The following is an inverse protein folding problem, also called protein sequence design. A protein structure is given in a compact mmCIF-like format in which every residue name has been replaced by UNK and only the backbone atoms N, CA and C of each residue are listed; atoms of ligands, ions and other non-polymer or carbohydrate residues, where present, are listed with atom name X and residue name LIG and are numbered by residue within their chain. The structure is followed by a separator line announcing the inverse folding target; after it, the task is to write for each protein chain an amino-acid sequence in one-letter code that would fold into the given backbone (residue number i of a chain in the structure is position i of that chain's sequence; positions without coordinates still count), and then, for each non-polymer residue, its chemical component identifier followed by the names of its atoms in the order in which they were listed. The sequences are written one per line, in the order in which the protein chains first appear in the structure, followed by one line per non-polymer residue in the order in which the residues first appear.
data_IF_187031839984
#
_entry.id   IF_187031839984
#
_cell.length_a   1.000
_cell.length_b   1.000
_cell.length_c   1.000
_cell.angle_alpha   90.00
_cell.angle_beta   90.00
_cell.angle_gamma   90.00
#
_symmetry.space_group_name_H-M   'P 1'
#
loop_
_entity.id
_entity.type
_entity.pdbx_description
1 polymer ?
#
# COMPACT_ATOMS: atom_id res chain seq x y z
N UNK A 1 49.46 -18.86 -51.06
CA UNK A 1 48.24 -18.29 -51.13
C UNK A 1 47.24 -19.37 -49.86
N UNK A 2 47.42 -20.10 -49.98
CA UNK A 2 46.69 -21.13 -48.24
C UNK A 2 47.02 -19.98 -47.30
N UNK A 3 48.09 -19.74 -46.95
CA UNK A 3 48.22 -19.08 -45.33
C UNK A 3 47.43 -17.62 -45.43
N UNK A 4 47.46 -16.95 -46.31
CA UNK A 4 46.46 -15.44 -45.84
C UNK A 4 45.17 -15.19 -46.44
N UNK A 5 44.46 -17.14 -46.70
CA UNK A 5 43.34 -17.52 -46.77
C UNK A 5 43.07 -17.83 -45.23
N UNK A 6 43.90 -18.68 -44.52
CA UNK A 6 44.16 -19.23 -43.45
C UNK A 6 43.95 -18.22 -42.25
N UNK A 7 44.53 -17.00 -42.29
CA UNK A 7 44.48 -15.74 -41.42
C UNK A 7 43.83 -15.13 -41.76
N UNK A 8 42.81 -14.65 -43.11
CA UNK A 8 41.67 -14.06 -43.35
C UNK A 8 39.87 -15.05 -42.37
N UNK A 9 40.30 -16.24 -42.96
CA UNK A 9 39.18 -17.26 -41.72
C UNK A 9 39.20 -16.70 -40.37
N UNK A 10 40.34 -17.11 -39.83
CA UNK A 10 40.69 -17.21 -38.40
C UNK A 10 40.26 -15.38 -38.35
N UNK A 11 40.74 -14.38 -38.99
CA UNK A 11 40.51 -13.42 -38.76
C UNK A 11 39.07 -13.11 -38.56
N UNK A 12 38.33 -13.43 -39.72
CA UNK A 12 36.43 -13.28 -40.14
C UNK A 12 35.97 -13.93 -38.65
N UNK A 13 36.34 -15.33 -37.90
CA UNK A 13 35.40 -15.91 -37.14
C UNK A 13 36.36 -15.24 -35.44
N UNK A 14 37.20 -14.28 -35.42
CA UNK A 14 37.19 -14.17 -34.00
C UNK A 14 36.66 -12.71 -34.37
N UNK A 15 36.27 -11.94 -35.49
CA UNK A 15 35.07 -10.49 -36.20
C UNK A 15 33.88 -10.99 -35.65
N UNK A 16 33.23 -12.29 -36.25
CA UNK A 16 32.31 -12.66 -35.49
C UNK A 16 31.88 -13.32 -34.37
N UNK A 17 32.57 -13.66 -34.09
CA UNK A 17 32.53 -13.72 -32.36
C UNK A 17 32.66 -12.75 -31.12
N UNK A 18 33.14 -11.23 -31.88
CA UNK A 18 33.32 -10.19 -31.09
C UNK A 18 31.67 -9.62 -31.93
N UNK A 19 31.22 -9.87 -32.71
CA UNK A 19 29.72 -9.10 -32.88
C UNK A 19 28.87 -9.90 -32.56
N UNK A 20 28.93 -11.50 -32.34
CA UNK A 20 28.02 -12.11 -31.44
C UNK A 20 28.35 -11.55 -29.94
N UNK A 21 28.84 -11.46 -29.47
CA UNK A 21 29.18 -11.04 -27.98
C UNK A 21 28.56 -9.79 -28.27
N UNK A 22 29.05 -8.65 -28.81
CA UNK A 22 27.83 -7.16 -28.66
C UNK A 22 26.69 -7.16 -28.59
N UNK A 23 26.47 -7.89 -29.79
CA UNK A 23 24.35 -8.19 -29.94
C UNK A 23 24.57 -8.77 -28.44
N UNK A 24 24.79 -9.76 -27.45
CA UNK A 24 24.44 -10.36 -26.94
C UNK A 24 24.62 -9.22 -25.21
N UNK A 25 25.25 -8.78 -25.52
CA UNK A 25 25.75 -7.70 -24.35
C UNK A 25 24.50 -6.66 -24.72
N UNK A 26 24.23 -6.22 -25.91
CA UNK A 26 23.06 -5.23 -26.19
C UNK A 26 21.74 -5.35 -25.91
N UNK A 27 21.61 -6.37 -25.80
CA UNK A 27 20.20 -7.26 -25.76
C UNK A 27 19.92 -7.17 -23.80
N UNK A 28 20.55 -7.53 -23.28
CA UNK A 28 21.07 -7.42 -21.91
C UNK A 28 20.85 -6.16 -21.58
N UNK A 29 21.49 -5.17 -22.01
CA UNK A 29 21.64 -3.57 -21.61
C UNK A 29 19.88 -3.51 -21.91
N UNK A 30 19.20 -3.54 -22.95
CA UNK A 30 18.16 -2.98 -23.28
C UNK A 30 17.14 -3.63 -22.50
N UNK A 31 17.16 -4.96 -21.92
CA UNK A 31 16.42 -5.52 -20.75
C UNK A 31 16.83 -5.58 -19.55
N UNK A 32 17.54 -4.62 -18.99
CA UNK A 32 18.12 -3.82 -17.70
C UNK A 32 17.50 -2.59 -17.83
N UNK A 33 17.20 -1.29 -19.17
CA UNK A 33 16.31 -0.88 -18.74
C UNK A 33 15.12 -0.85 -19.05
N UNK A 34 14.49 -1.64 -19.77
CA UNK A 34 12.82 -1.81 -19.09
C UNK A 34 13.13 -2.19 -17.95
N UNK A 35 13.69 -3.42 -16.99
CA UNK A 35 13.92 -3.50 -15.97
C UNK A 35 13.73 -2.50 -14.89
N UNK A 36 14.80 -1.34 -15.17
CA UNK A 36 14.62 -0.07 -14.73
C UNK A 36 13.59 0.73 -14.37
N UNK A 37 13.36 0.99 -15.49
CA UNK A 37 11.63 2.03 -15.66
C UNK A 37 10.85 1.06 -14.89
N UNK A 38 10.47 0.01 -15.31
CA UNK A 38 10.05 -0.95 -14.44
C UNK A 38 9.64 -0.82 -12.78
N UNK A 39 11.32 -0.69 -12.25
CA UNK A 39 11.32 -0.47 -10.60
C UNK A 39 10.84 0.66 -10.04
N UNK A 40 11.45 1.91 -10.88
CA UNK A 40 11.05 3.18 -11.14
C UNK A 40 9.73 3.83 -10.86
N UNK A 41 8.83 2.97 -11.70
CA UNK A 41 7.38 3.03 -11.91
C UNK A 41 6.49 2.34 -11.06
N UNK A 42 7.26 1.39 -10.33
CA UNK A 42 6.99 0.45 -9.51
C UNK A 42 7.02 1.38 -8.07
N UNK A 43 7.94 1.89 -7.84
CA UNK A 43 8.56 2.34 -6.21
C UNK A 43 7.75 4.17 -6.20
N UNK A 44 7.63 4.88 -7.65
CA UNK A 44 6.46 5.66 -7.61
C UNK A 44 5.33 5.23 -7.05
N UNK A 45 4.73 4.05 -7.48
CA UNK A 45 3.02 3.80 -7.69
C UNK A 45 3.33 3.67 -6.03
N UNK A 46 4.15 2.67 -5.41
CA UNK A 46 4.16 2.64 -4.40
C UNK A 46 3.90 3.57 -3.53
N UNK A 47 5.32 4.73 -3.49
CA UNK A 47 5.15 5.87 -2.95
C UNK A 47 3.78 6.81 -2.82
N UNK A 48 2.90 7.15 -3.97
CA UNK A 48 1.90 7.29 -3.84
C UNK A 48 0.58 6.84 -3.31
N UNK A 49 0.48 5.37 -3.31
CA UNK A 49 -0.24 4.56 -2.28
C UNK A 49 -0.30 4.32 -1.34
N UNK A 50 1.10 4.67 -0.44
CA UNK A 50 1.76 4.54 0.78
C UNK A 50 1.52 5.54 1.18
N UNK A 51 1.78 6.57 0.49
CA UNK A 51 1.29 8.42 1.02
C UNK A 51 -0.39 8.72 1.44
N UNK A 52 -0.99 7.92 0.16
CA UNK A 52 -2.32 8.51 0.39
C UNK A 52 -3.14 7.41 1.84
N UNK A 53 -2.59 6.14 1.94
CA UNK A 53 -3.05 5.38 2.67
C UNK A 53 -2.51 6.15 4.17
N UNK A 54 -1.23 6.40 4.06
CA UNK A 54 -0.85 7.05 5.49
C UNK A 54 -1.37 8.21 6.10
N UNK A 55 -1.95 8.80 5.15
CA UNK A 55 -3.01 10.27 5.10
C UNK A 55 -4.05 9.76 5.34
N UNK A 56 -4.93 8.68 5.37
CA UNK A 56 -6.21 8.47 5.52
C UNK A 56 -6.12 7.09 7.58
N UNK A 57 -5.12 6.74 7.43
CA UNK A 57 -4.82 6.38 8.55
C UNK A 57 -5.02 7.24 9.54
N UNK A 58 -4.19 8.46 9.27
CA UNK A 58 -4.19 9.68 10.48
C UNK A 58 -5.32 10.34 10.45
N UNK A 59 -5.89 10.30 9.18
CA UNK A 59 -7.52 11.24 9.14
C UNK A 59 -8.71 10.23 10.18
N UNK A 60 -8.50 8.28 10.08
CA UNK A 60 -9.13 7.84 10.80
C UNK A 60 -8.99 7.61 12.30
N UNK A 61 -7.48 8.07 12.52
CA UNK A 61 -7.31 8.46 14.06
C UNK A 61 -7.91 9.59 14.58
N UNK A 62 -8.31 11.10 14.06
CA UNK A 62 -8.74 12.05 14.21
C UNK A 62 -9.99 11.68 14.57
N UNK A 63 -10.64 10.98 13.70
CA UNK A 63 -12.14 10.81 13.91
C UNK A 63 -12.13 9.67 15.01
N UNK A 64 -11.18 8.62 14.89
CA UNK A 64 -11.86 8.35 16.46
C UNK A 64 -11.21 9.01 17.92
N UNK A 65 -10.06 10.15 17.89
CA UNK A 65 -9.96 11.06 19.28
C UNK A 65 -11.20 11.86 19.32
N UNK A 66 -11.61 12.12 18.24
CA UNK A 66 -13.75 12.68 18.06
C UNK A 66 -13.90 11.96 18.69
N UNK A 67 -14.53 10.61 18.24
CA UNK A 67 -15.19 9.82 19.20
C UNK A 67 -14.87 9.59 20.39
N UNK A 68 -13.95 9.17 20.75
CA UNK A 68 -13.16 9.36 22.30
C UNK A 68 -13.55 10.18 23.41
N UNK A 69 -13.49 11.79 22.43
CA UNK A 69 -13.97 12.98 23.05
C UNK A 69 -15.62 13.16 23.55
N UNK A 70 -16.01 12.51 22.76
CA UNK A 70 -17.76 12.65 23.14
C UNK A 70 -18.73 11.75 23.77
N UNK A 71 -17.48 10.76 23.99
CA UNK A 71 -17.80 9.43 24.86
C UNK A 71 -17.43 10.12 26.10
N UNK A 72 -16.52 10.54 26.30
CA UNK A 72 -16.31 11.07 27.26
C UNK A 72 -16.72 12.35 28.03
N UNK A 73 -17.46 12.95 27.09
CA UNK A 73 -18.50 14.37 27.53
C UNK A 73 -19.81 13.81 27.67
N UNK A 74 -19.90 12.66 26.81
CA UNK A 74 -21.40 12.03 27.30
C UNK A 74 -21.56 11.37 28.58
N UNK A 75 -20.40 10.51 28.98
CA UNK A 75 -20.26 9.80 30.25
C UNK A 75 -20.01 10.87 30.99
N UNK A 76 -19.61 11.98 31.55
CA UNK A 76 -19.16 13.01 32.33
C UNK A 76 -20.91 13.95 32.29
N UNK A 77 -21.16 14.01 31.72
CA UNK A 77 -22.76 14.55 31.67
C UNK A 77 -23.95 13.62 32.29
N UNK A 78 -23.38 12.64 31.86
CA UNK A 78 -24.34 11.71 32.32
C UNK A 78 -23.83 11.19 34.02
N UNK A 79 -23.08 10.96 34.53
CA UNK A 79 -22.27 11.10 35.35
C UNK A 79 -23.19 12.38 36.68
N UNK A 80 -22.80 13.57 36.04
CA UNK A 80 -23.25 14.50 36.52
C UNK A 80 -24.70 14.55 36.60
N UNK A 81 -25.56 14.14 36.15
CA UNK A 81 -26.96 13.84 36.24
C UNK A 81 -27.42 12.76 37.14
N UNK A 82 -26.36 11.86 36.91
CA UNK A 82 -27.40 10.68 38.07
C UNK A 82 -26.40 11.30 39.87
N UNK A 83 -25.71 12.60 39.46
CA UNK A 83 -24.99 12.77 41.24
C UNK A 83 -26.36 13.69 41.32
N UNK A 84 -26.71 14.72 40.32
CA UNK A 84 -27.75 15.47 40.63
C UNK A 84 -29.09 15.04 41.11
N UNK A 85 -29.65 14.26 40.43
CA UNK A 85 -31.03 13.60 40.30
C UNK A 85 -30.82 12.29 40.41
N UNK A 86 -30.43 11.69 41.56
CA UNK A 86 -30.58 10.09 41.66
C UNK A 86 -31.86 9.27 41.66
N UNK A 87 -32.93 10.04 41.78
CA UNK A 87 -33.97 9.33 41.44
C UNK A 87 -34.57 9.58 40.29
N UNK A 88 -34.20 10.17 39.06
CA UNK A 88 -34.88 9.96 37.68
C UNK A 88 -34.33 8.90 36.90
N UNK A 89 -33.47 8.42 37.29
CA UNK A 89 -33.01 7.25 36.58
C UNK A 89 -33.02 5.96 36.84
N UNK A 90 -34.30 5.29 37.17
CA UNK A 90 -34.09 3.96 37.08
C UNK A 90 -33.36 2.76 36.42
N UNK A 91 -32.16 2.19 37.28
CA UNK A 91 -31.08 1.55 36.69
C UNK A 91 -31.60 0.57 34.88
N UNK A 92 -32.68 -0.11 35.05
CA UNK A 92 -33.52 -0.36 33.96
C UNK A 92 -33.41 0.07 32.82
N UNK A 93 -33.59 1.31 32.54
CA UNK A 93 -34.24 1.92 31.14
C UNK A 93 -33.20 2.24 30.09
N UNK A 94 -31.46 2.38 30.78
CA UNK A 94 -30.53 2.57 29.89
C UNK A 94 -30.08 1.28 28.99
N UNK A 95 -30.40 -0.22 29.71
CA UNK A 95 -29.67 -1.03 28.83
C UNK A 95 -30.46 -1.57 27.81
N UNK A 96 -31.54 -0.76 27.34
CA UNK A 96 -32.58 -1.31 25.82
C UNK A 96 -31.49 -0.37 24.94
N UNK A 97 -30.99 0.67 24.96
CA UNK A 97 -30.01 1.45 23.16
C UNK A 97 -28.76 0.81 23.36
N UNK A 98 -28.99 -0.50 23.50
CA UNK A 98 -27.66 -0.97 22.48
C UNK A 98 -27.58 -0.66 20.82
N UNK A 99 -26.42 -0.24 20.82
CA UNK A 99 -26.84 -0.30 18.90
C UNK A 99 -26.77 -2.05 18.01
N UNK A 100 -28.39 -1.49 17.45
CA UNK A 100 -28.87 -2.41 16.88
C UNK A 100 -28.69 -2.09 15.59
N UNK A 101 -27.63 -1.98 14.82
CA UNK A 101 -27.28 -1.75 13.47
C UNK A 101 -26.59 -2.94 12.94
N UNK A 102 -27.56 -2.99 12.19
CA UNK A 102 -27.12 -4.99 11.40
C UNK A 102 -25.69 -4.81 11.18
N UNK A 103 -25.21 -6.05 11.38
CA UNK A 103 -23.87 -6.36 10.79
C UNK A 103 -23.86 -6.24 9.59
N UNK A 104 -22.79 -5.71 8.54
CA UNK A 104 -23.29 -5.45 7.07
C UNK A 104 -22.22 -6.57 6.48
N UNK A 105 -22.12 -7.67 7.28
CA UNK A 105 -21.23 -8.89 6.96
C UNK A 105 -21.63 -10.20 6.54
N UNK A 106 -23.16 -9.88 6.22
CA UNK A 106 -23.92 -11.14 5.35
C UNK A 106 -24.57 -11.07 3.98
N UNK A 107 -23.27 -12.18 3.44
CA UNK A 107 -24.15 -12.05 1.95
C UNK A 107 -25.23 -12.11 1.34
N UNK A 108 -25.94 -11.84 0.80
CA UNK A 108 -27.05 -11.84 0.34
C UNK A 108 -26.87 -13.16 -0.93
N UNK A 109 -28.11 -14.11 -0.48
CA UNK A 109 -28.04 -15.45 -0.95
C UNK A 109 -28.78 -14.95 -2.32
#
# INVERSE_FOLDING_TARGET
MYLLHGSRSFRNCGLMIIILLLCRLGRLQDSNAVLTHFNEYSEQCFAEVSSDLASKARLLKSMKDDLDHIFMKLRSMKSRLATTYPDAFPDGAMAKTMDQRPDLETPLE
#
